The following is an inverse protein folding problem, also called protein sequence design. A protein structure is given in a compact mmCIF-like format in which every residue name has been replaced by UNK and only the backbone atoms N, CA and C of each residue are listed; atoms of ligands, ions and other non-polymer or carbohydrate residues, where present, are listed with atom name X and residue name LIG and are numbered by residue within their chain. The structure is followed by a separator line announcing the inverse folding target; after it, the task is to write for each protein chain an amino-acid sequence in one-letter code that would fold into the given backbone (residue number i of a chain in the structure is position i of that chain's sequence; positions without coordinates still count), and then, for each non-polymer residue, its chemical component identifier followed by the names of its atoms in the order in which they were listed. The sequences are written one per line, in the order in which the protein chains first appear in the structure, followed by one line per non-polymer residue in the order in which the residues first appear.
data_IF_586649915396
#
_entry.id   IF_586649915396
#
_cell.length_a   1.000
_cell.length_b   1.000
_cell.length_c   1.000
_cell.angle_alpha   90.00
_cell.angle_beta   90.00
_cell.angle_gamma   90.00
#
_symmetry.space_group_name_H-M   'P 1'
#
loop_
_entity.id
_entity.type
_entity.pdbx_description
1 polymer ?
#
# COMPACT_ATOMS: atom_id res chain seq x y z
N UNK A 1 15.23 -26.14 -29.99
CA UNK A 1 14.87 -26.53 -28.60
C UNK A 1 15.74 -25.81 -27.79
N UNK A 2 15.36 -25.05 -26.43
CA UNK A 2 14.43 -24.76 -26.09
C UNK A 2 14.58 -23.04 -25.40
N UNK A 3 13.43 -22.32 -25.71
CA UNK A 3 12.54 -20.84 -25.39
C UNK A 3 14.00 -20.46 -24.47
N UNK A 4 14.48 -19.03 -24.52
CA UNK A 4 14.25 -18.43 -23.86
C UNK A 4 13.62 -17.17 -23.67
N UNK A 5 13.46 -15.93 -22.54
CA UNK A 5 12.69 -15.12 -22.27
C UNK A 5 11.74 -14.54 -23.16
N UNK A 6 10.28 -14.94 -21.92
CA UNK A 6 9.42 -13.92 -22.55
C UNK A 6 8.08 -14.31 -21.70
N UNK A 7 8.14 -13.63 -20.45
CA UNK A 7 7.49 -13.25 -19.43
C UNK A 7 7.65 -12.16 -18.56
N UNK A 8 7.59 -10.50 -19.24
CA UNK A 8 7.31 -9.27 -18.58
C UNK A 8 7.10 -8.35 -19.84
N UNK A 9 6.10 -8.93 -20.53
CA UNK A 9 5.14 -8.12 -21.13
C UNK A 9 3.94 -8.10 -21.49
N UNK A 10 2.97 -7.92 -19.65
CA UNK A 10 1.60 -7.38 -20.20
C UNK A 10 1.24 -7.15 -19.13
N UNK A 11 1.77 -5.98 -18.31
CA UNK A 11 0.32 -4.88 -17.46
C UNK A 11 0.37 -3.83 -18.38
N UNK A 12 -0.17 -3.88 -19.05
CA UNK A 12 -0.65 -2.12 -20.08
C UNK A 12 -0.98 -1.20 -19.00
N UNK A 13 -0.13 -0.41 -18.95
CA UNK A 13 -0.51 1.22 -18.12
C UNK A 13 -1.62 1.39 -19.24
N UNK A 14 -3.05 1.38 -18.47
CA UNK A 14 -3.57 2.53 -19.20
C UNK A 14 -3.49 3.87 -18.11
N UNK A 15 -2.91 4.59 -18.69
CA UNK A 15 -3.04 5.73 -18.74
C UNK A 15 -3.60 6.71 -19.04
N UNK A 16 -5.04 6.64 -18.30
CA UNK A 16 -6.69 7.30 -18.42
C UNK A 16 -6.06 8.77 -18.40
N UNK A 17 -5.44 9.48 -18.78
CA UNK A 17 -5.38 11.07 -19.64
C UNK A 17 -7.10 11.37 -19.92
N UNK A 18 -7.62 11.41 -18.80
CA UNK A 18 -9.00 12.38 -19.17
C UNK A 18 -9.20 13.90 -19.05
N UNK A 19 -9.41 14.38 -20.55
CA UNK A 19 -10.20 15.78 -20.78
C UNK A 19 -11.01 15.70 -19.79
N UNK A 20 -11.11 17.33 -19.02
CA UNK A 20 -12.71 17.38 -18.36
C UNK A 20 -13.07 18.24 -19.09
N UNK A 21 -14.47 18.27 -19.96
CA UNK A 21 -15.09 18.75 -20.34
C UNK A 21 -15.36 20.46 -19.29
N UNK A 22 -15.48 21.60 -19.93
CA UNK A 22 -15.67 22.48 -19.07
C UNK A 22 -17.47 22.81 -18.83
N UNK A 23 -17.73 22.86 -18.29
CA UNK A 23 -19.14 22.95 -18.62
C UNK A 23 -19.99 22.55 -16.68
N UNK A 24 -19.80 23.66 -16.21
CA UNK A 24 -20.86 24.31 -15.04
C UNK A 24 -22.34 23.38 -14.56
N UNK A 25 -21.66 22.89 -13.54
CA UNK A 25 -23.12 22.90 -12.27
C UNK A 25 -22.33 23.40 -10.79
N UNK A 26 -23.83 23.94 -10.00
CA UNK A 26 -23.21 24.20 -8.97
C UNK A 26 -23.39 23.63 -8.15
N UNK A 27 -22.83 23.53 -6.66
CA UNK A 27 -22.23 22.50 -5.43
C UNK A 27 -23.50 21.90 -5.09
N UNK A 28 -23.77 20.76 -5.47
CA UNK A 28 -24.67 19.38 -5.12
C UNK A 28 -23.99 19.04 -4.57
N UNK A 29 -24.08 18.32 -2.69
CA UNK A 29 -23.40 17.27 -2.34
C UNK A 29 -23.33 16.20 -3.43
N UNK A 30 -21.79 15.98 -3.33
CA UNK A 30 -22.16 15.17 -4.31
C UNK A 30 -21.76 13.77 -4.05
N UNK A 31 -22.25 12.68 -3.41
CA UNK A 31 -22.11 10.93 -3.53
C UNK A 31 -21.27 10.52 -4.03
N UNK A 32 -21.55 10.96 -5.71
CA UNK A 32 -21.02 9.96 -6.89
C UNK A 32 -19.71 10.94 -6.89
N UNK A 33 -19.02 11.95 -6.50
CA UNK A 33 -17.61 12.34 -6.45
C UNK A 33 -16.84 11.58 -5.34
N UNK A 34 -17.14 11.12 -3.78
CA UNK A 34 -16.50 10.62 -3.06
C UNK A 34 -16.46 8.92 -3.03
N UNK A 35 -17.44 8.65 -3.74
CA UNK A 35 -17.70 6.75 -4.15
C UNK A 35 -16.35 6.74 -5.82
N UNK A 36 -16.29 7.59 -6.50
CA UNK A 36 -14.99 7.73 -7.93
C UNK A 36 -13.38 7.62 -6.83
N UNK A 37 -13.26 8.78 -6.05
CA UNK A 37 -12.27 8.40 -5.30
C UNK A 37 -12.21 7.32 -4.53
N UNK A 38 -12.99 6.82 -4.04
CA UNK A 38 -12.87 5.42 -2.91
C UNK A 38 -12.26 4.27 -4.61
N UNK A 39 -13.17 4.19 -5.48
CA UNK A 39 -12.75 2.99 -6.52
C UNK A 39 -11.53 3.55 -7.01
N UNK A 40 -11.02 4.34 -6.65
CA UNK A 40 -9.70 4.86 -7.97
C UNK A 40 -9.40 4.17 -7.11
N UNK A 41 -9.19 3.93 -5.32
CA UNK A 41 -7.90 3.89 -4.23
C UNK A 41 -8.42 2.36 -4.62
N UNK A 42 -9.78 1.99 -4.16
CA UNK A 42 -9.66 0.04 -4.30
C UNK A 42 -8.80 -0.17 -5.28
N UNK A 43 -9.18 0.52 -6.92
CA UNK A 43 -8.52 -0.48 -7.98
C UNK A 43 -6.50 -0.50 -7.87
N UNK A 44 -6.25 1.15 -7.02
CA UNK A 44 -4.87 1.38 -6.93
C UNK A 44 -3.86 -0.03 -5.63
N UNK A 45 -5.16 0.05 -4.92
CA UNK A 45 -4.59 -1.18 -4.27
C UNK A 45 -4.70 -2.57 -4.33
N UNK A 46 -5.70 -2.68 -5.24
CA UNK A 46 -6.07 -4.28 -6.21
C UNK A 46 -4.73 -4.67 -6.75
N UNK A 47 -4.28 -3.54 -7.50
CA UNK A 47 -3.17 -3.72 -8.82
C UNK A 47 -2.17 -4.00 -7.49
N UNK A 48 -1.40 -3.13 -6.53
CA UNK A 48 -0.44 -3.68 -5.77
C UNK A 48 -0.72 -5.12 -5.17
N UNK A 49 -1.96 -5.38 -4.91
CA UNK A 49 -2.17 -6.90 -4.23
C UNK A 49 -2.09 -8.03 -5.47
N UNK A 50 -2.16 -7.83 -6.32
CA UNK A 50 -2.47 -8.24 -7.68
C UNK A 50 -0.75 -8.81 -8.30
N UNK A 51 -0.14 -7.88 -8.54
CA UNK A 51 1.55 -7.59 -8.51
C UNK A 51 2.07 -8.38 -7.72
N UNK A 52 1.90 -8.26 -6.58
CA UNK A 52 2.68 -8.79 -5.42
C UNK A 52 2.39 -10.53 -5.59
N UNK A 53 1.21 -10.70 -5.98
CA UNK A 53 0.34 -12.11 -5.62
C UNK A 53 1.18 -12.85 -7.21
N UNK A 54 0.61 -12.63 -8.25
CA UNK A 54 1.35 -12.92 -9.13
C UNK A 54 3.19 -13.45 -9.52
N UNK A 55 3.69 -12.18 -8.76
CA UNK A 55 5.30 -11.76 -8.79
C UNK A 55 5.59 -12.68 -8.02
N UNK A 56 5.13 -13.26 -6.59
CA UNK A 56 5.26 -14.27 -5.51
C UNK A 56 4.62 -15.83 -6.02
N UNK A 57 4.60 -16.09 -7.02
CA UNK A 57 4.35 -17.57 -8.03
C UNK A 57 5.56 -17.48 -8.69
N UNK A 58 6.67 -16.30 -8.98
CA UNK A 58 8.17 -16.77 -9.82
C UNK A 58 8.75 -17.74 -8.83
N UNK A 59 9.52 -18.59 -10.08
CA UNK A 59 10.12 -19.47 -9.04
C UNK A 59 11.54 -18.93 -8.51
N UNK A 60 11.97 -18.01 -9.14
CA UNK A 60 13.02 -16.78 -8.62
C UNK A 60 12.92 -16.45 -7.18
N UNK A 61 11.45 -16.12 -6.90
CA UNK A 61 10.40 -15.73 -5.49
C UNK A 61 10.26 -16.93 -4.64
N UNK A 62 10.47 -17.91 -4.92
CA UNK A 62 10.39 -19.15 -4.22
C UNK A 62 11.58 -20.15 -3.83
N UNK A 63 12.46 -19.54 -4.39
CA UNK A 63 13.70 -20.21 -4.10
C UNK A 63 14.28 -19.75 -2.80
N UNK A 64 14.59 -20.66 -1.85
CA UNK A 64 15.27 -19.95 -0.64
C UNK A 64 16.44 -20.66 -0.03
N UNK A 65 17.43 -20.96 -1.45
CA UNK A 65 18.42 -21.65 -1.26
C UNK A 65 19.65 -21.19 -0.70
N UNK A 66 19.42 -19.96 -0.55
CA UNK A 66 20.10 -19.01 0.57
C UNK A 66 20.49 -18.65 2.14
N UNK A 67 18.86 -19.27 2.72
CA UNK A 67 18.60 -19.31 3.59
C UNK A 67 19.62 -19.28 4.96
N UNK A 68 20.59 -20.06 4.92
CA UNK A 68 21.39 -20.36 5.52
C UNK A 68 22.48 -18.93 5.75
N UNK A 69 22.43 -17.65 5.04
CA UNK A 69 23.22 -17.24 4.74
C UNK A 69 22.62 -15.78 5.39
N UNK A 70 21.06 -15.91 5.80
CA UNK A 70 20.66 -14.98 7.10
C UNK A 70 21.37 -14.76 7.90
N UNK A 71 21.12 -13.26 8.52
CA UNK A 71 22.46 -13.19 9.81
C UNK A 71 21.96 -11.55 9.94
N UNK A 72 22.22 -11.02 11.01
CA UNK A 72 22.67 -9.78 11.14
C UNK A 72 23.26 -8.70 11.23
N UNK A 73 24.27 -9.49 10.24
CA UNK A 73 25.51 -8.33 9.71
C UNK A 73 24.76 -7.58 8.27
N UNK A 74 23.87 -8.54 7.70
CA UNK A 74 23.36 -7.76 6.60
C UNK A 74 22.13 -7.60 6.97
N UNK A 75 21.29 -7.92 7.74
CA UNK A 75 19.85 -7.59 7.97
C UNK A 75 19.27 -8.45 7.13
N UNK A 76 19.37 -9.54 6.65
CA UNK A 76 19.06 -10.74 5.31
C UNK A 76 20.51 -11.44 5.14
N UNK A 77 20.17 -11.78 4.00
CA UNK A 77 21.27 -12.30 3.12
C UNK A 77 22.14 -11.35 2.26
N UNK A 78 23.38 -11.45 2.06
CA UNK A 78 24.41 -10.33 1.15
C UNK A 78 23.46 -10.03 -0.44
N UNK A 79 24.09 -9.29 -0.56
CA UNK A 79 23.77 -8.10 -2.15
C UNK A 79 23.58 -8.99 -3.07
N UNK A 80 24.59 -9.81 -2.98
CA UNK A 80 25.13 -10.96 -4.08
C UNK A 80 24.74 -11.87 -3.64
N UNK A 81 24.03 -12.27 -3.18
CA UNK A 81 23.21 -13.98 -3.08
C UNK A 81 21.95 -13.53 -3.68
N UNK A 82 21.10 -14.57 -3.79
CA UNK A 82 19.85 -14.65 -4.95
C UNK A 82 19.50 -13.81 -5.74
N UNK A 83 20.46 -13.60 -6.22
CA UNK A 83 20.19 -12.31 -7.34
C UNK A 83 19.31 -12.19 -8.65
N UNK A 84 19.06 -13.56 -8.69
CA UNK A 84 17.66 -13.37 -9.48
C UNK A 84 15.73 -13.24 -8.47
N UNK A 85 16.35 -13.66 -6.96
CA UNK A 85 15.02 -12.40 -6.60
C UNK A 85 15.04 -11.29 -6.39
N UNK A 86 16.47 -10.91 -5.94
CA UNK A 86 16.47 -9.29 -6.22
C UNK A 86 16.35 -8.32 -7.36
N UNK A 87 16.67 -9.21 -8.57
CA UNK A 87 16.06 -8.27 -9.57
C UNK A 87 14.97 -8.79 -10.06
N UNK A 88 13.37 -9.26 -9.81
CA UNK A 88 12.41 -9.48 -9.44
C UNK A 88 11.52 -8.41 -8.53
N UNK A 89 12.53 -7.84 -7.52
CA UNK A 89 11.62 -6.68 -6.54
C UNK A 89 12.36 -5.35 -7.20
N UNK A 90 13.44 -5.72 -7.65
CA UNK A 90 14.08 -4.60 -8.67
C UNK A 90 13.22 -4.24 -9.83
N UNK A 91 12.39 -5.08 -10.24
CA UNK A 91 11.50 -4.72 -11.49
C UNK A 91 10.05 -4.36 -11.20
N UNK A 92 9.97 -5.40 -10.12
CA UNK A 92 8.68 -3.86 -9.67
C UNK A 92 8.80 -2.67 -8.93
N UNK A 93 9.98 -2.55 -8.56
CA UNK A 93 9.96 -0.92 -8.03
C UNK A 93 10.19 -0.01 -9.32
N UNK A 94 11.35 -0.21 -10.25
CA UNK A 94 11.30 0.27 -11.58
C UNK A 94 10.75 0.23 -12.00
N UNK A 95 9.19 -0.80 -12.18
CA UNK A 95 7.93 -0.50 -13.02
C UNK A 95 7.10 0.29 -12.71
N UNK A 96 6.68 0.34 -11.39
CA UNK A 96 5.79 0.99 -10.55
C UNK A 96 6.22 1.93 -9.52
N UNK A 97 7.84 2.47 -10.13
CA UNK A 97 8.53 3.90 -9.88
C UNK A 97 8.07 4.04 -8.07
N UNK A 98 7.86 5.65 -8.26
CA UNK A 98 7.55 6.39 -6.76
C UNK A 98 6.48 5.59 -6.15
N UNK A 99 5.39 4.89 -6.30
CA UNK A 99 4.30 4.26 -5.72
C UNK A 99 4.83 3.06 -4.48
N UNK A 100 5.81 2.44 -5.19
CA UNK A 100 6.77 1.02 -3.97
C UNK A 100 8.26 1.83 -4.12
N UNK A 101 8.11 1.81 -2.81
CA UNK A 101 9.42 2.60 -2.19
C UNK A 101 10.63 1.03 -2.02
N UNK A 102 9.86 -0.27 -1.53
CA UNK A 102 10.81 -1.41 -1.05
C UNK A 102 10.11 -2.35 -1.29
N UNK A 103 11.01 -3.55 -1.66
CA UNK A 103 10.09 -4.84 -1.47
C UNK A 103 10.86 -6.13 -0.98
N UNK A 104 10.49 -6.63 -0.18
CA UNK A 104 10.97 -7.77 1.11
C UNK A 104 10.47 -9.04 1.07
N UNK A 105 11.35 -9.96 0.79
CA UNK A 105 11.26 -11.21 1.10
C UNK A 105 11.27 -11.54 2.76
N UNK A 106 10.30 -12.25 3.67
CA UNK A 106 10.68 -12.63 4.67
C UNK A 106 10.59 -14.38 4.79
N UNK A 107 11.40 -15.00 5.84
CA UNK A 107 11.36 -15.91 5.89
C UNK A 107 9.92 -16.32 6.45
N UNK A 108 9.40 -17.66 6.68
CA UNK A 108 7.96 -18.18 7.63
C UNK A 108 7.67 -17.59 8.99
N UNK A 109 9.08 -17.48 9.73
CA UNK A 109 9.25 -17.27 11.16
C UNK A 109 9.29 -15.17 11.32
N UNK A 110 9.17 -14.31 9.93
CA UNK A 110 9.47 -13.22 9.60
C UNK A 110 10.75 -12.82 10.40
N UNK A 111 11.55 -13.42 10.03
CA UNK A 111 13.52 -12.25 9.37
C UNK A 111 13.43 -11.89 8.28
N UNK A 112 13.63 -11.23 7.82
CA UNK A 112 13.95 -10.63 6.84
C UNK A 112 15.05 -11.21 6.01
N UNK A 113 15.19 -12.29 4.70
CA UNK A 113 15.86 -12.58 4.08
C UNK A 113 16.34 -11.81 2.98
N UNK A 114 15.46 -11.12 2.33
CA UNK A 114 15.95 -10.17 1.49
C UNK A 114 15.41 -8.46 1.29
N UNK A 115 16.08 -7.46 1.17
CA UNK A 115 15.11 -5.88 0.80
C UNK A 115 15.58 -5.71 -0.65
N UNK A 116 14.91 -4.63 -1.23
CA UNK A 116 15.48 -3.94 -2.33
C UNK A 116 14.86 -2.66 -1.68
N UNK A 117 15.78 -1.71 -2.33
CA UNK A 117 17.17 -1.40 -2.73
C UNK A 117 17.60 -2.09 -1.29
N UNK A 118 19.36 -2.67 -1.33
CA UNK A 118 19.52 -3.22 -0.42
C UNK A 118 20.08 -2.18 0.23
N UNK A 119 20.56 -1.15 0.37
CA UNK A 119 20.57 -0.14 1.35
C UNK A 119 19.22 -0.27 2.44
N UNK A 120 18.14 -0.44 2.16
CA UNK A 120 17.21 0.04 2.90
C UNK A 120 17.13 -1.15 3.82
N UNK A 121 17.56 -2.61 3.04
CA UNK A 121 17.79 -3.77 3.66
C UNK A 121 18.75 -4.02 5.20
N UNK A 122 20.23 -2.97 4.80
CA UNK A 122 21.00 -3.09 5.13
C UNK A 122 21.03 -1.95 7.04
N UNK A 123 20.09 -1.01 6.54
CA UNK A 123 19.79 0.05 7.59
C UNK A 123 18.53 -0.36 8.58
N UNK A 124 18.27 -1.34 7.78
CA UNK A 124 17.22 -1.99 9.52
C UNK A 124 17.36 -2.29 10.66
N UNK A 125 16.92 -1.96 11.97
CA UNK A 125 16.93 -1.60 13.30
C UNK A 125 17.47 -3.25 13.75
N UNK A 126 16.61 -3.82 12.76
CA UNK A 126 16.53 -5.67 13.47
C UNK A 126 15.99 -6.64 12.12
N UNK A 127 16.50 -7.75 12.53
CA UNK A 127 16.26 -8.86 11.35
C UNK A 127 14.70 -9.49 11.60
N UNK A 128 14.00 -9.84 12.79
CA UNK A 128 12.91 -10.04 12.49
C UNK A 128 11.93 -8.94 12.32
N UNK A 129 10.57 -8.77 12.25
CA UNK A 129 9.58 -8.12 11.45
C UNK A 129 8.14 -9.02 12.05
N UNK A 130 8.10 -10.16 13.08
CA UNK A 130 7.23 -10.96 13.17
C UNK A 130 6.05 -10.25 14.26
N UNK A 131 6.11 -9.05 14.64
CA UNK A 131 5.51 -8.10 15.32
C UNK A 131 4.72 -7.64 14.58
N UNK A 132 4.89 -7.00 13.02
CA UNK A 132 4.39 -6.26 12.54
C UNK A 132 2.90 -6.36 12.13
N UNK A 133 1.96 -5.48 12.32
CA UNK A 133 0.53 -5.82 11.30
C UNK A 133 0.27 -6.95 9.82
N UNK A 134 0.94 -6.20 9.39
CA UNK A 134 1.12 -7.12 7.93
C UNK A 134 1.54 -7.93 8.30
N UNK A 135 2.52 -8.60 8.86
CA UNK A 135 3.13 -9.93 8.87
C UNK A 135 2.60 -10.73 10.07
N UNK A 136 1.36 -10.38 10.82
CA UNK A 136 0.36 -11.12 11.80
C UNK A 136 -0.55 -10.94 10.65
N UNK A 137 -1.44 -10.20 10.13
CA UNK A 137 -2.02 -10.58 9.06
C UNK A 137 -1.95 -11.73 7.80
N UNK A 138 -1.04 -11.53 7.40
CA UNK A 138 -0.80 -12.01 6.02
C UNK A 138 -0.36 -13.77 6.65
N UNK A 139 0.05 -13.68 7.96
CA UNK A 139 0.22 -15.21 8.28
C UNK A 139 -0.73 -15.99 8.84
N UNK A 140 -1.83 -15.37 9.46
CA UNK A 140 -2.91 -15.95 10.09
C UNK A 140 -4.11 -15.72 8.86
N UNK A 141 -4.17 -15.04 8.13
CA UNK A 141 -5.22 -15.24 7.23
C UNK A 141 -4.60 -16.28 6.05
N UNK A 142 -3.34 -16.29 5.77
CA UNK A 142 -2.38 -17.14 4.65
C UNK A 142 -3.70 -16.69 3.37
N UNK A 143 -3.39 -15.62 3.44
CA UNK A 143 -4.20 -14.27 2.26
C UNK A 143 -3.41 -13.17 1.79
N UNK A 144 -3.42 -12.21 0.58
CA UNK A 144 -2.59 -11.14 0.84
C UNK A 144 -3.52 -10.33 1.94
N UNK A 145 -2.60 -9.35 2.52
CA UNK A 145 -2.55 -8.25 3.44
C UNK A 145 -2.36 -7.06 3.43
N UNK A 146 -3.10 -6.08 3.34
CA UNK A 146 -2.83 -4.59 3.51
C UNK A 146 -2.78 -4.02 4.62
N UNK A 147 -1.82 -3.32 5.44
CA UNK A 147 -1.62 -3.07 6.41
C UNK A 147 -2.58 -1.26 6.77
N UNK A 148 -2.52 -1.15 8.22
CA UNK A 148 -2.69 0.20 8.83
C UNK A 148 -1.33 0.57 8.59
N UNK A 149 -1.61 2.27 8.29
CA UNK A 149 -0.32 3.22 8.44
C UNK A 149 0.76 2.67 9.34
N UNK A 150 2.11 2.62 8.58
CA UNK A 150 2.79 2.63 10.15
C UNK A 150 3.97 3.53 9.64
N UNK A 151 5.04 3.73 10.45
CA UNK A 151 6.30 4.29 10.25
C UNK A 151 7.31 3.33 9.41
N UNK A 152 7.89 3.58 8.39
CA UNK A 152 8.51 2.68 8.11
C UNK A 152 10.17 2.57 8.60
N UNK A 153 10.54 1.71 9.18
CA UNK A 153 11.83 1.65 8.96
C UNK A 153 13.10 1.80 7.83
N UNK A 154 12.18 1.09 6.79
CA UNK A 154 13.07 1.30 5.54
C UNK A 154 13.73 2.59 4.95
N UNK A 155 12.26 3.56 4.85
CA UNK A 155 12.45 4.86 4.18
C UNK A 155 12.38 5.72 5.24
N UNK A 156 11.92 5.50 6.11
CA UNK A 156 11.57 6.71 7.04
C UNK A 156 10.46 7.39 7.47
N UNK A 157 9.23 7.37 6.89
CA UNK A 157 8.04 7.45 6.68
C UNK A 157 6.97 6.55 6.93
N UNK A 158 5.91 7.32 7.18
CA UNK A 158 4.14 6.47 7.13
C UNK A 158 4.75 5.51 5.62
N UNK A 159 4.30 4.39 6.00
CA UNK A 159 3.81 3.75 4.35
C UNK A 159 2.60 3.19 5.13
N UNK A 160 2.30 1.92 4.08
CA UNK A 160 1.40 0.80 3.83
C UNK A 160 2.25 -0.32 3.44
N UNK A 161 1.95 -1.12 4.17
CA UNK A 161 2.45 -3.00 3.21
C UNK A 161 1.34 -3.44 2.44
N UNK A 162 2.03 -4.34 1.89
CA UNK A 162 1.16 -4.59 0.63
C UNK A 162 1.81 -6.45 1.07
N UNK A 163 1.62 -7.42 1.63
CA UNK A 163 1.84 -8.47 1.70
C UNK A 163 1.28 -9.89 1.28
N UNK A 164 1.81 -10.71 0.70
CA UNK A 164 0.59 -12.18 0.25
C UNK A 164 2.20 -13.59 0.64
N UNK A 165 1.40 -14.51 0.85
CA UNK A 165 2.30 -15.81 1.09
C UNK A 165 2.86 -16.19 -0.21
N UNK A 166 3.99 -16.86 0.34
CA UNK A 166 4.43 -17.37 -0.85
C UNK A 166 4.42 -18.83 -0.31
N UNK A 167 3.83 -19.94 -1.55
CA UNK A 167 4.28 -21.32 -1.09
C UNK A 167 4.92 -21.58 -2.23
N UNK A 168 5.27 -22.62 -1.09
CA UNK A 168 6.73 -24.08 -2.39
C UNK A 168 5.90 -24.14 -3.44
N UNK A 169 6.16 -25.61 -4.10
CA UNK A 169 5.66 -26.15 -5.36
C UNK A 169 4.29 -27.10 -5.10
N UNK A 170 3.67 -26.86 -5.75
CA UNK A 170 2.17 -28.06 -5.89
C UNK A 170 2.44 -29.25 -5.49
N UNK A 171 2.14 -29.84 -4.51
CA UNK A 171 1.92 -31.25 -4.31
C UNK A 171 2.67 -31.54 -2.74
N UNK A 172 2.97 -30.49 -1.82
CA UNK A 172 2.79 -31.18 -0.66
C UNK A 172 1.55 -30.56 0.16
N UNK A 173 1.01 -31.47 1.30
CA UNK A 173 -0.62 -31.35 1.51
C UNK A 173 -0.13 -29.79 2.45
N UNK A 174 -1.36 -29.42 2.40
CA UNK A 174 -1.37 -28.00 3.73
C UNK A 174 -0.52 -26.80 3.47
N UNK A 175 0.28 -26.50 2.21
CA UNK A 175 1.61 -25.68 2.27
C UNK A 175 1.78 -24.90 3.00
N UNK A 176 2.54 -24.74 3.95
CA UNK A 176 2.59 -23.57 4.85
C UNK A 176 3.27 -22.66 4.30
N UNK A 177 3.63 -21.57 4.32
CA UNK A 177 3.99 -20.45 3.23
C UNK A 177 5.66 -20.44 3.77
N UNK A 178 6.38 -20.71 2.76
CA UNK A 178 7.80 -20.76 2.74
C UNK A 178 8.24 -19.39 2.74
N UNK A 179 7.88 -18.32 3.02
CA UNK A 179 7.84 -16.85 3.33
C UNK A 179 7.15 -16.07 2.82
N UNK A 180 6.61 -14.59 3.21
CA UNK A 180 5.97 -13.47 2.92
C UNK A 180 6.51 -12.82 1.66
N UNK A 181 6.07 -12.07 0.52
CA UNK A 181 6.31 -11.21 -0.45
C UNK A 181 5.84 -9.61 -0.19
N UNK A 182 6.29 -8.75 0.38
CA UNK A 182 6.14 -7.85 1.30
C UNK A 182 6.32 -6.46 0.13
N UNK A 183 5.52 -5.32 0.35
CA UNK A 183 6.02 -4.35 -0.90
C UNK A 183 5.36 -3.35 0.04
N UNK A 184 6.03 -2.20 0.38
CA UNK A 184 6.34 -1.17 1.10
C UNK A 184 5.95 0.14 -0.12
N UNK A 185 4.60 0.68 0.36
CA UNK A 185 3.86 1.55 -1.02
C UNK A 185 4.36 2.61 -0.04
N UNK A 186 5.11 3.91 -0.90
CA UNK A 186 4.90 5.07 -0.55
C UNK A 186 3.55 5.68 -0.33
N UNK A 187 3.02 6.60 0.22
CA UNK A 187 1.74 7.22 0.47
C UNK A 187 2.13 8.73 0.29
N UNK A 188 3.25 9.46 -0.27
CA UNK A 188 3.63 10.24 -1.31
C UNK A 188 2.94 10.99 -2.54
N UNK A 189 2.91 9.85 -3.16
CA UNK A 189 2.53 9.54 -4.63
C UNK A 189 0.66 9.86 -4.55
N UNK A 190 0.38 8.87 -3.47
CA UNK A 190 -1.26 9.33 -3.04
C UNK A 190 -1.27 10.85 -2.84
N UNK A 191 -0.91 11.00 -2.33
CA UNK A 191 -1.15 12.50 -1.51
C UNK A 191 -0.86 13.61 -2.86
N UNK A 192 0.25 13.30 -3.59
CA UNK A 192 0.44 14.15 -4.85
C UNK A 192 -1.10 14.23 -5.79
N UNK A 193 -1.22 12.59 -6.21
CA UNK A 193 -2.17 12.36 -7.00
C UNK A 193 -3.63 13.35 -5.94
N UNK A 194 -3.72 13.50 -4.99
CA UNK A 194 -5.08 13.71 -4.45
C UNK A 194 -4.86 15.81 -4.41
N UNK A 195 -3.29 16.30 -4.45
CA UNK A 195 -3.50 17.49 -4.57
C UNK A 195 -3.85 18.11 -6.37
N UNK A 196 -3.57 17.43 -7.04
CA UNK A 196 -3.98 17.56 -8.71
C UNK A 196 -5.48 17.32 -9.01
N UNK A 197 -6.37 17.38 -8.15
CA UNK A 197 -7.74 17.45 -7.77
C UNK A 197 -8.30 18.60 -7.86
N UNK A 198 -9.14 19.41 -8.83
CA UNK A 198 -9.26 20.46 -9.15
C UNK A 198 -10.61 20.41 -7.96
N UNK A 199 -11.30 21.44 -7.23
CA UNK A 199 -12.53 21.70 -7.36
C UNK A 199 -12.49 21.97 -5.64
N UNK A 200 -11.66 22.62 -5.08
CA UNK A 200 -11.32 23.75 -4.22
C UNK A 200 -12.10 22.83 -2.50
N UNK A 201 -12.21 21.36 -2.53
CA UNK A 201 -12.13 20.29 -1.39
C UNK A 201 -10.90 20.03 -0.98
N UNK A 202 -11.40 19.69 0.34
CA UNK A 202 -9.77 18.90 1.05
C UNK A 202 -10.56 17.70 0.96
N UNK A 203 -9.50 16.63 0.75
CA UNK A 203 -9.92 14.95 0.45
C UNK A 203 -8.74 14.45 1.68
N UNK A 204 -8.97 13.60 2.32
CA UNK A 204 -8.32 12.57 3.29
C UNK A 204 -8.89 10.89 2.82
N UNK A 205 -8.02 10.08 2.74
CA UNK A 205 -8.01 8.79 3.24
C UNK A 205 -7.72 8.62 4.18
N UNK A 206 -8.17 7.28 5.38
CA UNK A 206 -8.01 6.98 6.35
C UNK A 206 -7.55 5.63 6.07
N UNK A 207 -6.71 4.69 6.79
CA UNK A 207 -6.78 3.64 7.06
C UNK A 207 -7.77 2.77 7.75
N UNK A 208 -8.13 1.14 8.48
CA UNK A 208 -8.89 0.55 8.77
C UNK A 208 -8.83 1.05 10.84
N UNK A 209 -8.03 1.61 11.10
CA UNK A 209 -8.16 2.27 12.26
C UNK A 209 -7.88 4.05 12.51
N UNK A 210 -8.47 4.29 11.15
CA UNK A 210 -9.10 6.00 11.13
C UNK A 210 -7.52 6.85 11.06
N UNK A 211 -6.26 5.97 10.97
CA UNK A 211 -5.43 6.75 10.79
C UNK A 211 -5.44 7.16 9.37
N UNK A 212 -4.55 8.65 9.34
CA UNK A 212 -4.62 9.04 7.99
C UNK A 212 -3.54 8.27 6.78
N UNK A 213 -4.09 8.11 5.90
CA UNK A 213 -3.25 8.11 4.68
C UNK A 213 -2.35 8.91 3.84
N UNK A 214 -3.74 9.78 3.06
CA UNK A 214 -3.43 11.31 2.13
C UNK A 214 -4.05 12.24 2.87
N UNK A 215 -3.60 13.73 2.68
CA UNK A 215 -4.66 14.84 2.67
C UNK A 215 -4.04 15.38 1.14
N UNK A 216 -4.96 15.72 0.84
CA UNK A 216 -5.22 16.80 0.08
C UNK A 216 -4.97 18.14 0.28
N UNK A 217 -4.68 18.61 1.76
CA UNK A 217 -4.78 20.23 2.39
C UNK A 217 -2.63 20.22 2.97
N UNK A 218 -2.45 18.52 3.02
CA UNK A 218 -0.68 19.19 3.44
C UNK A 218 0.26 19.78 2.57
N UNK A 219 0.91 20.61 3.49
CA UNK A 219 2.07 21.23 3.19
C UNK A 219 3.11 20.43 2.50
N UNK A 220 3.19 19.91 1.13
CA UNK A 220 4.18 19.76 0.38
C UNK A 220 5.69 19.63 0.69
N UNK A 221 6.07 20.79 1.47
CA UNK A 221 7.53 21.01 2.15
C UNK A 221 7.33 20.10 3.21
N UNK A 222 6.66 19.59 4.13
CA UNK A 222 6.41 19.23 5.48
C UNK A 222 6.45 17.63 5.02
N UNK A 223 7.80 17.34 6.14
CA UNK A 223 8.21 15.62 5.59
C UNK A 223 6.91 15.13 7.01
N UNK A 224 6.86 14.20 6.56
CA UNK A 224 5.76 13.31 7.40
C UNK A 224 6.67 12.29 8.94
N UNK A 225 6.52 13.25 9.79
CA UNK A 225 6.93 12.61 11.05
C UNK A 225 6.09 11.57 11.77
N UNK A 226 5.10 12.27 11.77
CA UNK A 226 3.94 11.42 12.93
C UNK A 226 2.70 10.70 11.86
N UNK A 227 1.94 10.02 12.64
CA UNK A 227 0.71 9.14 12.07
C UNK A 227 -0.69 10.04 13.08
N UNK A 228 -1.46 10.65 12.22
CA UNK A 228 -2.75 11.59 12.55
C UNK A 228 -3.59 10.63 12.31
N UNK A 229 -4.31 10.23 13.85
CA UNK A 229 -5.60 9.80 14.14
C UNK A 229 -6.44 10.81 13.45
N UNK A 230 -7.86 10.18 12.99
CA UNK A 230 -8.43 10.78 11.96
C UNK A 230 -9.95 9.75 13.04
N UNK A 231 -9.60 9.01 14.00
CA UNK A 231 -10.96 8.01 14.46
C UNK A 231 -11.65 8.91 14.92
N UNK A 232 -11.93 9.99 15.59
CA UNK A 232 -12.77 10.93 16.21
C UNK A 232 -13.70 11.44 15.60
N UNK A 233 -13.73 11.51 13.91
CA UNK A 233 -14.73 11.93 13.03
C UNK A 233 -15.87 11.06 12.73
N UNK A 234 -16.89 11.79 12.62
CA UNK A 234 -17.98 10.73 12.36
C UNK A 234 -18.45 9.98 11.32
N UNK A 235 -17.73 11.35 10.04
CA UNK A 235 -17.89 10.50 8.90
C UNK A 235 -16.86 9.49 8.53
N UNK A 236 -15.49 9.36 9.37
CA UNK A 236 -14.31 8.10 9.08
C UNK A 236 -15.00 7.13 9.56
N UNK A 237 -15.83 7.21 10.84
CA UNK A 237 -16.12 6.36 11.56
C UNK A 237 -17.24 5.23 11.25
N UNK A 238 -18.35 6.09 10.35
CA UNK A 238 -19.30 5.92 9.28
C UNK A 238 -18.73 5.05 8.27
N UNK A 239 -17.89 5.94 7.03
CA UNK A 239 -16.89 5.22 6.29
C UNK A 239 -16.49 3.78 6.86
N UNK A 240 -15.93 3.75 7.93
CA UNK A 240 -14.89 2.34 8.69
C UNK A 240 -16.19 1.43 8.87
N UNK A 241 -17.33 1.79 9.25
CA UNK A 241 -18.64 0.96 8.84
C UNK A 241 -19.13 0.70 8.19
N UNK A 242 -18.66 0.52 6.57
CA UNK A 242 -19.15 0.16 5.28
C UNK A 242 -20.24 1.20 5.07
N UNK A 243 -20.36 2.75 5.47
CA UNK A 243 -21.68 3.54 4.85
C UNK A 243 -20.92 4.52 4.06
N UNK A 244 -22.05 4.81 3.43
CA UNK A 244 -21.79 6.30 2.15
C UNK A 244 -22.88 7.17 2.40
N UNK A 245 -22.52 8.04 2.51
CA UNK A 245 -23.22 9.84 2.88
C UNK A 245 -22.67 10.59 3.04
N UNK A 246 -23.38 11.94 3.76
CA UNK A 246 -22.65 13.16 4.02
C UNK A 246 -23.63 13.36 5.31
N UNK A 247 -22.56 14.50 5.90
CA UNK A 247 -22.47 15.11 7.08
C UNK A 247 -22.25 16.14 7.53
N UNK A 248 -22.79 17.32 8.34
CA UNK A 248 -21.91 18.69 8.80
C UNK A 248 -20.94 18.27 10.46
N UNK A 249 -19.65 18.58 10.16
CA UNK A 249 -19.26 18.15 11.55
C UNK A 249 -17.97 19.02 11.59
N UNK A 250 -17.38 19.14 12.66
CA UNK A 250 -16.20 20.11 13.09
C UNK A 250 -15.04 19.65 12.50
N UNK A 251 -13.93 19.96 11.56
CA UNK A 251 -12.99 19.96 11.52
C UNK A 251 -11.72 20.68 11.74
N UNK A 252 -10.79 20.61 12.45
CA UNK A 252 -9.92 21.33 12.32
C UNK A 252 -10.51 22.92 13.39
N UNK A 253 -11.26 22.62 13.75
CA UNK A 253 -12.33 24.01 14.56
C UNK A 253 -13.31 24.86 13.55
N UNK A 254 -12.72 24.63 12.32
CA UNK A 254 -13.82 24.48 11.10
C UNK A 254 -15.00 23.58 10.90
N UNK A 255 -16.75 25.07 10.52
CA UNK A 255 -17.68 23.38 10.12
C UNK A 255 -17.74 23.44 8.92
N UNK A 256 -17.31 22.16 8.96
CA UNK A 256 -17.17 21.36 6.99
C UNK A 256 -18.55 20.46 6.96
N UNK A 257 -19.16 20.98 5.57
CA UNK A 257 -19.87 19.49 4.93
C UNK A 257 -19.11 18.85 4.31
N UNK A 258 -19.27 17.64 4.72
CA UNK A 258 -18.53 16.46 4.98
C UNK A 258 -19.31 15.18 4.14
N UNK A 259 -18.23 14.70 2.45
CA UNK A 259 -19.02 13.37 2.22
C UNK A 259 -18.24 12.56 2.78
N UNK A 260 -18.49 11.10 2.57
CA UNK A 260 -17.68 10.05 2.57
C UNK A 260 -18.14 8.93 2.31
N UNK A 261 -17.40 7.87 1.64
CA UNK A 261 -17.03 6.64 1.53
C UNK A 261 -16.51 5.47 2.06
N UNK A 262 -17.02 4.06 1.92
CA UNK A 262 -15.98 2.96 2.23
C UNK A 262 -14.82 2.76 1.37
N UNK A 263 -13.85 2.25 1.46
CA UNK A 263 -12.69 2.10 0.59
C UNK A 263 -12.41 0.30 1.22
N UNK A 264 -12.72 -0.57 0.00
CA UNK A 264 -11.75 -1.85 -0.07
C UNK A 264 -11.19 -1.87 -0.10
N UNK A 265 -10.16 -2.31 1.24
CA UNK A 265 -8.66 -3.00 1.24
C UNK A 265 -8.36 -3.95 1.84
N UNK A 266 -8.33 -4.73 1.10
CA UNK A 266 -8.43 -6.48 1.35
C UNK A 266 -7.48 -6.71 2.97
N UNK A 267 -7.99 -7.00 3.77
CA UNK A 267 -9.05 -7.70 4.58
C UNK A 267 -9.83 -6.72 5.45
N UNK A 268 -10.00 -5.48 5.02
CA UNK A 268 -10.61 -4.54 5.87
C UNK A 268 -10.90 -3.40 4.97
N UNK A 269 -11.87 -2.31 5.56
CA UNK A 269 -12.24 -1.21 5.16
C UNK A 269 -11.69 0.06 5.45
N UNK A 270 -11.38 0.56 4.61
CA UNK A 270 -10.71 1.64 5.29
C UNK A 270 -11.63 3.24 4.67
N UNK A 271 -11.25 4.25 4.92
CA UNK A 271 -12.18 5.48 4.60
C UNK A 271 -11.55 6.82 3.34
N UNK A 272 -12.75 7.43 2.72
CA UNK A 272 -12.42 8.19 2.07
C UNK A 272 -13.06 9.81 2.37
N UNK A 273 -13.18 10.66 3.29
CA UNK A 273 -13.53 11.85 2.93
C UNK A 273 -13.40 13.01 1.89
N UNK A 274 -14.31 13.89 1.79
CA UNK A 274 -14.48 15.02 0.80
C UNK A 274 -15.20 16.30 1.88
N UNK A 275 -14.02 17.12 2.04
CA UNK A 275 -14.61 18.49 2.60
C UNK A 275 -14.56 19.70 2.22
N UNK A 276 -15.90 20.32 2.38
CA UNK A 276 -15.54 21.41 2.01
C UNK A 276 -16.40 23.10 3.39
N UNK A 277 -15.93 24.11 3.27
CA UNK A 277 -16.58 25.37 4.57
C UNK A 277 -18.13 25.21 4.14
N UNK A 278 -18.20 24.79 5.60
CA UNK A 278 -20.35 25.03 5.19
C UNK A 278 -20.84 26.40 4.84
N UNK A 279 -20.03 27.29 4.82
CA UNK A 279 -20.95 28.43 4.44
C UNK A 279 -21.13 29.40 5.84
#
# INVERSE_FOLDING_TARGET
MIIAAAIVAAAGIIAVAYVIPEGSSKPAENPSGVRLLASNLEERIASSVKVMSLTGLAPEVRNTDSLSLVSTAQMGIPQDADVAKRQVAKNIISTYGDDVASIFFLTPEGNIYIGEPFEQQKQLPRLNYSDRDWYQGVSATNDAYVSSVFMSAAIHEPAVAVAVPVYGQEGTEKESAIGYWVAIINLDEIEKGLRQLEGGSRIIFADHNGTEIADSARDPSTTRTDLRSLSNLESVKAALAGKTGSLVEVVDGKTMKVSYAPVKAHPHTWAVVSMQPAG
#
